data_IF_396820069250
#
_entry.id   IF_396820069250
#
_cell.length_a   1.000
_cell.length_b   1.000
_cell.length_c   1.000
_cell.angle_alpha   90.00
_cell.angle_beta   90.00
_cell.angle_gamma   90.00
#
_symmetry.space_group_name_H-M   'P 1'
#
loop_
_entity.id
_entity.type
_entity.pdbx_description
1 polymer ?
#
# COMPACT_ATOMS: atom_id res chain seq x y z
N UNK A 1 -0.14 -59.30 19.53
CA UNK A 1 0.80 -58.08 18.62
C UNK A 1 -0.01 -57.21 18.88
N UNK A 2 0.24 -55.86 19.10
CA UNK A 2 -0.20 -55.10 19.13
C UNK A 2 0.98 -53.61 18.73
N UNK A 3 1.10 -53.68 17.25
CA UNK A 3 1.79 -52.91 16.48
C UNK A 3 1.26 -51.74 15.45
N UNK A 4 1.05 -50.45 15.90
CA UNK A 4 1.72 -49.31 14.82
C UNK A 4 0.09 -48.88 13.36
N UNK A 5 -1.08 -48.81 14.34
CA UNK A 5 -2.14 -48.45 13.48
C UNK A 5 -2.10 -46.46 14.44
N UNK A 6 -1.15 -45.80 14.90
CA UNK A 6 -1.67 -44.77 15.74
C UNK A 6 -0.52 -43.32 15.49
N UNK A 7 0.31 -44.23 14.35
CA UNK A 7 1.63 -42.53 14.02
C UNK A 7 1.16 -42.03 12.81
N UNK A 8 0.39 -42.93 12.00
CA UNK A 8 -0.03 -42.19 10.76
C UNK A 8 -0.91 -41.08 11.05
N UNK A 9 -1.66 -40.99 11.47
CA UNK A 9 -2.44 -40.32 12.04
C UNK A 9 -1.41 -38.92 12.58
N UNK A 10 -1.37 -37.90 11.70
CA UNK A 10 -1.99 -37.48 10.71
C UNK A 10 -1.02 -36.12 9.64
N UNK A 11 0.47 -36.96 9.22
CA UNK A 11 1.47 -36.03 8.65
C UNK A 11 0.65 -35.26 7.68
N UNK A 12 0.35 -36.11 7.10
CA UNK A 12 -0.78 -35.40 5.54
C UNK A 12 -2.15 -34.49 5.93
N UNK A 13 -2.45 -34.80 7.31
CA UNK A 13 -3.45 -33.44 7.55
C UNK A 13 -2.92 -32.43 8.23
N UNK A 14 -1.88 -32.66 9.33
CA UNK A 14 -0.47 -31.57 9.14
C UNK A 14 0.02 -30.75 7.99
N UNK A 15 0.22 -31.33 7.29
CA UNK A 15 0.35 -30.98 5.66
C UNK A 15 -0.62 -30.07 5.10
N UNK A 16 -1.72 -30.59 5.16
CA UNK A 16 -3.14 -29.81 4.44
C UNK A 16 -3.62 -28.55 5.41
N UNK A 17 -3.39 -28.57 6.51
CA UNK A 17 -3.57 -27.78 7.54
C UNK A 17 -2.83 -26.63 7.56
N UNK A 18 -1.34 -27.06 7.33
CA UNK A 18 -0.26 -26.05 7.07
C UNK A 18 -0.65 -25.15 5.44
N UNK A 19 -0.91 -26.01 4.83
CA UNK A 19 -1.48 -25.45 2.93
C UNK A 19 -2.39 -24.53 3.53
N UNK A 20 -3.41 -25.00 4.25
CA UNK A 20 -4.36 -23.94 4.39
C UNK A 20 -4.11 -22.86 5.02
N UNK A 21 -3.40 -22.98 6.53
CA UNK A 21 -2.95 -21.83 7.08
C UNK A 21 -2.11 -20.83 5.50
N UNK A 22 -1.38 -21.12 5.22
CA UNK A 22 -0.28 -20.51 4.09
C UNK A 22 -1.33 -20.08 3.02
N UNK A 23 -2.25 -20.70 2.64
CA UNK A 23 -3.37 -19.84 1.69
C UNK A 23 -4.16 -18.54 2.08
N UNK A 24 -4.42 -18.69 3.71
CA UNK A 24 -5.11 -17.78 4.45
C UNK A 24 -4.13 -16.73 4.62
N UNK A 25 -2.92 -16.97 5.28
CA UNK A 25 -1.65 -15.58 5.00
C UNK A 25 -1.90 -15.13 3.70
N UNK A 26 -2.04 -15.68 2.85
CA UNK A 26 -1.63 -15.06 0.91
C UNK A 26 -2.76 -14.03 1.44
N UNK A 27 -3.85 -14.62 1.45
CA UNK A 27 -4.90 -14.14 1.16
C UNK A 27 -4.76 -12.50 2.58
N UNK A 28 -4.63 -12.81 3.59
CA UNK A 28 -4.05 -11.43 4.91
C UNK A 28 -2.70 -10.55 3.97
N UNK A 29 -1.89 -11.22 3.07
CA UNK A 29 -1.25 -10.26 2.65
C UNK A 29 -1.31 -9.46 1.41
N UNK A 30 -1.94 -10.38 0.24
CA UNK A 30 -2.86 -9.52 0.04
C UNK A 30 -3.73 -8.16 0.16
N UNK A 31 -4.58 -8.27 1.27
CA UNK A 31 -5.46 -7.10 1.46
C UNK A 31 -4.67 -6.50 2.13
N UNK A 32 -3.71 -6.58 3.22
CA UNK A 32 -2.66 -5.37 3.51
C UNK A 32 -1.67 -4.78 2.47
N UNK A 33 -1.73 -5.40 1.39
CA UNK A 33 -1.11 -4.81 0.19
C UNK A 33 -2.09 -3.77 -0.42
N UNK A 34 -3.23 -4.03 -0.68
CA UNK A 34 -4.21 -3.36 -1.24
C UNK A 34 -4.87 -2.26 -0.35
N UNK A 35 -4.62 -2.51 0.77
CA UNK A 35 -4.37 -1.28 2.35
C UNK A 35 -3.79 -0.07 1.91
N UNK A 36 -2.65 -1.33 1.94
CA UNK A 36 -1.21 -0.13 1.54
C UNK A 36 -1.34 0.72 0.47
N UNK A 37 -1.53 0.46 -0.48
CA UNK A 37 -2.13 1.31 -1.72
C UNK A 37 -3.34 2.14 -1.64
N UNK A 38 -4.00 1.75 -1.39
CA UNK A 38 -4.92 2.60 -0.96
C UNK A 38 -4.42 3.79 -0.23
N UNK A 39 -4.27 3.54 1.23
CA UNK A 39 -3.36 4.46 1.64
C UNK A 39 -2.38 5.34 1.16
N UNK A 40 -1.73 5.08 0.40
CA UNK A 40 -0.60 5.93 -0.74
C UNK A 40 -1.18 6.39 -1.15
N UNK A 41 -2.61 6.28 -2.04
CA UNK A 41 -3.25 6.94 -3.32
C UNK A 41 -4.61 7.94 -2.53
N UNK A 42 -4.75 7.44 -0.48
CA UNK A 42 -6.02 8.66 -0.71
C UNK A 42 -6.02 10.34 -0.50
N UNK A 43 -4.58 10.53 -1.05
CA UNK A 43 -4.19 11.88 -1.03
C UNK A 43 -4.70 12.64 -2.49
N UNK A 44 -5.00 11.49 -3.64
CA UNK A 44 -4.77 12.39 -4.64
C UNK A 44 -5.77 12.48 -5.48
N UNK A 45 -7.25 12.26 -4.87
CA UNK A 45 -8.69 12.99 -5.13
C UNK A 45 -8.81 14.41 -4.80
N UNK A 46 -7.99 14.74 -3.34
CA UNK A 46 -8.21 15.97 -2.71
C UNK A 46 -7.52 16.78 -3.30
N UNK A 47 -6.07 16.85 -3.64
CA UNK A 47 -4.69 17.49 -4.66
C UNK A 47 -5.31 17.60 -5.99
N UNK A 48 -6.01 16.75 -6.93
CA UNK A 48 -6.74 17.02 -7.95
C UNK A 48 -8.00 17.83 -7.76
N UNK A 49 -8.49 17.90 -6.89
CA UNK A 49 -10.09 18.90 -6.71
C UNK A 49 -9.50 20.17 -6.54
N UNK A 50 -8.36 20.47 -5.66
CA UNK A 50 -7.63 21.99 -5.23
C UNK A 50 -7.04 22.21 -6.41
N UNK A 51 -6.48 21.70 -7.01
CA UNK A 51 -6.01 21.98 -8.62
C UNK A 51 -6.99 22.86 -9.56
N UNK A 52 -7.67 21.64 -9.47
CA UNK A 52 -9.21 21.73 -10.52
C UNK A 52 -9.60 23.73 -10.52
N UNK A 53 -9.69 24.50 -8.86
CA UNK A 53 -10.33 25.31 -8.68
C UNK A 53 -9.30 26.23 -8.94
N UNK A 54 -8.24 25.90 -9.55
CA UNK A 54 -7.35 27.43 -9.67
C UNK A 54 -7.05 27.53 -10.96
N UNK A 55 -6.43 28.51 -11.48
CA UNK A 55 -5.92 28.38 -13.27
C UNK A 55 -4.15 28.57 -13.00
N UNK A 56 -3.69 26.99 -13.19
CA UNK A 56 -2.82 27.00 -13.34
C UNK A 56 -1.87 27.14 -15.15
N UNK A 57 -0.72 28.14 -14.63
CA UNK A 57 -0.12 28.93 -15.54
C UNK A 57 1.09 27.31 -16.08
N UNK A 58 1.57 27.93 -17.50
CA UNK A 58 2.31 26.80 -17.85
C UNK A 58 3.15 26.63 -17.24
N UNK A 59 3.61 25.34 -16.92
CA UNK A 59 4.21 24.31 -16.08
C UNK A 59 5.90 23.51 -17.17
N UNK A 60 6.71 23.55 -16.93
CA UNK A 60 7.29 22.69 -17.55
C UNK A 60 7.42 21.54 -17.20
N UNK A 61 7.64 19.92 -18.05
CA UNK A 61 7.60 18.43 -17.02
C UNK A 61 8.03 18.32 -16.11
N UNK A 62 9.47 18.77 -16.43
CA UNK A 62 10.47 18.81 -15.66
C UNK A 62 10.27 18.96 -13.71
N UNK A 63 9.49 20.32 -13.96
CA UNK A 63 9.05 21.05 -12.32
C UNK A 63 7.45 20.29 -12.08
N UNK A 64 6.79 19.87 -12.65
CA UNK A 64 6.21 19.10 -12.29
C UNK A 64 6.17 18.04 -12.03
N UNK A 65 7.33 17.45 -12.37
CA UNK A 65 8.02 15.83 -11.82
C UNK A 65 8.67 16.27 -11.01
N UNK A 66 9.21 17.40 -10.51
CA UNK A 66 9.81 17.69 -9.38
C UNK A 66 9.04 17.62 -8.04
N UNK A 67 7.74 18.20 -7.97
CA UNK A 67 6.67 18.65 -7.45
C UNK A 67 6.14 17.00 -6.89
N UNK A 68 5.80 16.33 -7.80
CA UNK A 68 5.28 15.01 -7.36
C UNK A 68 6.20 14.38 -6.62
N UNK A 69 7.62 14.49 -7.28
CA UNK A 69 8.75 13.61 -6.39
C UNK A 69 9.18 14.36 -4.57
N UNK A 70 8.64 15.25 -4.59
CA UNK A 70 8.82 16.09 -3.52
C UNK A 70 7.72 15.78 -2.47
N UNK A 71 6.33 15.66 -3.12
CA UNK A 71 5.46 15.09 -2.53
C UNK A 71 5.39 13.60 -2.05
N UNK A 72 6.02 12.50 -2.97
CA UNK A 72 6.08 11.26 -2.51
C UNK A 72 7.25 11.31 -1.74
N UNK A 73 8.02 11.92 -1.65
CA UNK A 73 9.38 11.72 -1.07
C UNK A 73 9.18 12.73 0.53
N UNK A 74 8.61 13.63 1.04
CA UNK A 74 8.27 14.35 2.63
C UNK A 74 6.67 14.05 2.46
N UNK A 75 5.57 14.04 1.60
CA UNK A 75 4.59 13.77 1.87
C UNK A 75 4.14 15.23 2.40
N UNK A 76 2.58 15.07 1.32
CA UNK A 76 1.91 16.47 1.05
C UNK A 76 1.90 17.46 1.89
N UNK A 77 2.17 17.79 3.35
CA UNK A 77 1.88 18.45 4.63
C UNK A 77 3.19 19.09 4.60
N UNK A 78 3.84 18.45 4.51
CA UNK A 78 5.87 18.95 4.49
C UNK A 78 5.60 20.07 3.50
N UNK A 79 5.49 19.60 2.23
CA UNK A 79 5.31 20.02 0.78
C UNK A 79 4.56 21.74 0.71
N UNK A 80 3.34 21.54 1.52
CA UNK A 80 2.28 22.91 2.12
C UNK A 80 2.95 23.59 3.14
N UNK A 81 3.73 22.98 4.00
CA UNK A 81 4.36 24.01 4.67
C UNK A 81 5.41 25.04 4.12
N UNK A 82 5.92 24.09 3.19
CA UNK A 82 7.13 25.13 3.15
C UNK A 82 6.48 25.72 1.89
N UNK A 83 5.55 25.36 1.16
CA UNK A 83 4.88 26.69 -0.02
C UNK A 83 4.42 27.35 1.03
N UNK A 84 3.75 27.51 1.64
CA UNK A 84 2.93 28.80 2.79
C UNK A 84 4.27 29.54 3.53
N UNK A 85 5.41 28.99 3.55
CA UNK A 85 6.48 29.67 3.55
C UNK A 85 7.01 30.83 2.96
N UNK A 86 6.81 30.26 1.26
CA UNK A 86 6.94 31.51 0.13
C UNK A 86 6.21 32.41 -0.17
N UNK A 87 4.76 32.17 0.79
CA UNK A 87 4.00 33.20 0.24
C UNK A 87 4.06 34.19 1.72
#
# INVERSE_FOLDING_TARGET
MPRAATRADDLASIERRREALRAELTALDERAKAIETAAKDAGRPVLMAALERIQVGAIDKADARAIASAIAVHGGSAVAKHLASLA
#
